data_IF_164878949750
#
_entry.id   IF_164878949750
#
_cell.length_a   1.000
_cell.length_b   1.000
_cell.length_c   1.000
_cell.angle_alpha   90.00
_cell.angle_beta   90.00
_cell.angle_gamma   90.00
#
_symmetry.space_group_name_H-M   'P 1'
#
loop_
_entity.id
_entity.type
_entity.pdbx_description
1 polymer ?
#
# COMPACT_ATOMS: atom_id res chain seq x y z
N UNK A 1 -3.55 2.34 -27.09
CA UNK A 1 -3.48 2.68 -25.41
C UNK A 1 -3.18 1.03 -24.94
N UNK A 2 -4.18 0.83 -25.06
CA UNK A 2 -3.95 -0.70 -23.37
C UNK A 2 -2.12 -1.49 -24.30
N UNK A 3 -1.97 -1.11 -25.12
CA UNK A 3 -0.36 -2.32 -25.50
C UNK A 3 0.58 -1.12 -24.71
N UNK A 4 0.33 0.17 -24.70
CA UNK A 4 1.33 1.04 -24.23
C UNK A 4 1.32 1.04 -22.40
N UNK A 5 -0.11 0.97 -22.06
CA UNK A 5 -0.24 0.55 -20.03
C UNK A 5 0.82 -1.16 -20.19
N UNK A 6 0.58 -1.70 -20.66
CA UNK A 6 1.27 -3.11 -20.99
C UNK A 6 2.82 -3.15 -20.35
N UNK A 7 3.44 -2.03 -21.22
CA UNK A 7 4.77 -2.05 -21.44
C UNK A 7 5.42 -0.88 -20.48
N UNK A 8 4.51 -0.07 -19.40
CA UNK A 8 4.69 0.65 -18.30
C UNK A 8 4.99 -0.11 -17.58
N UNK A 9 3.89 -0.97 -17.42
CA UNK A 9 3.89 -1.97 -16.04
C UNK A 9 5.07 -3.12 -15.94
N UNK A 10 5.65 -3.35 -17.13
CA UNK A 10 6.42 -4.27 -17.31
C UNK A 10 8.02 -3.75 -16.75
N UNK A 11 8.09 -2.26 -17.54
CA UNK A 11 9.03 -1.48 -17.15
C UNK A 11 9.05 -1.07 -15.97
N UNK A 12 8.05 -0.99 -14.89
CA UNK A 12 7.59 -0.46 -13.25
C UNK A 12 8.60 -1.82 -12.94
N UNK A 13 8.21 -3.09 -13.40
CA UNK A 13 7.66 -4.32 -12.23
C UNK A 13 9.53 -4.46 -12.90
N UNK A 14 10.72 -3.90 -13.73
CA UNK A 14 12.00 -4.43 -13.89
C UNK A 14 13.14 -3.31 -13.02
N UNK A 15 12.65 -2.34 -12.33
CA UNK A 15 13.29 -1.53 -11.02
C UNK A 15 13.22 -2.33 -10.02
N UNK A 16 13.96 -3.18 -9.55
CA UNK A 16 14.53 -4.01 -8.44
C UNK A 16 14.17 -2.80 -7.16
N UNK A 17 13.89 -3.27 -6.06
CA UNK A 17 13.04 -2.79 -4.90
C UNK A 17 14.42 -2.74 -3.93
N UNK A 18 14.49 -1.31 -3.69
CA UNK A 18 15.92 -1.19 -2.37
C UNK A 18 15.02 -1.14 -1.24
N UNK A 19 15.24 -1.79 -0.20
CA UNK A 19 14.38 -1.69 1.26
C UNK A 19 15.76 -0.90 2.02
N UNK A 20 14.78 -0.30 2.99
CA UNK A 20 15.65 0.32 4.18
C UNK A 20 16.22 -0.85 5.21
N UNK A 21 16.89 -0.27 6.65
CA UNK A 21 17.55 -0.63 7.14
C UNK A 21 16.59 -1.11 7.89
N UNK A 22 16.79 -2.83 8.31
CA UNK A 22 15.50 -3.94 9.02
C UNK A 22 15.74 -2.66 10.84
N UNK A 23 14.10 -2.39 11.28
CA UNK A 23 14.01 -1.95 12.62
C UNK A 23 13.64 -0.53 12.36
N UNK A 24 14.03 0.06 11.47
CA UNK A 24 13.54 1.32 10.95
C UNK A 24 12.25 1.87 10.91
N UNK A 25 12.10 2.87 11.65
CA UNK A 25 10.64 3.64 11.54
C UNK A 25 10.45 3.96 10.63
N UNK A 26 8.90 4.52 9.63
CA UNK A 26 9.18 5.54 8.66
C UNK A 26 7.81 6.34 8.33
N UNK A 27 7.60 7.47 8.13
CA UNK A 27 6.50 8.04 7.96
C UNK A 27 6.01 7.47 6.72
N UNK A 28 4.28 7.23 6.54
CA UNK A 28 4.04 6.73 5.16
C UNK A 28 3.06 7.16 5.01
N UNK A 29 2.71 7.90 3.77
CA UNK A 29 1.75 8.57 3.20
C UNK A 29 1.54 8.35 1.35
N UNK A 30 -0.05 7.98 0.94
CA UNK A 30 -0.59 8.02 -0.05
C UNK A 30 -1.70 8.48 -0.30
N UNK A 31 -2.18 8.71 -1.75
CA UNK A 31 -2.98 9.28 -2.46
C UNK A 31 -3.72 7.92 -3.51
N UNK A 32 -4.92 7.51 -3.05
CA UNK A 32 -5.60 7.02 -3.67
C UNK A 32 -5.65 7.83 -5.77
N UNK A 33 -5.62 6.59 -6.48
CA UNK A 33 -6.15 7.50 -7.73
C UNK A 33 -7.50 8.01 -7.74
N UNK A 34 -8.48 7.96 -7.08
CA UNK A 34 -9.61 8.69 -6.62
C UNK A 34 -9.41 10.35 -5.59
N UNK A 35 -8.24 10.52 -5.68
CA UNK A 35 -7.47 11.79 -4.44
C UNK A 35 -8.03 11.53 -3.21
N UNK A 36 -8.46 10.53 -2.36
CA UNK A 36 -8.19 9.88 -1.19
C UNK A 36 -6.74 9.90 -0.83
N UNK A 37 -6.27 10.92 0.25
CA UNK A 37 -5.04 10.85 0.87
C UNK A 37 -5.21 9.88 2.27
N UNK A 38 -4.27 8.81 2.58
CA UNK A 38 -4.12 8.35 3.98
C UNK A 38 -2.72 8.63 4.42
N UNK A 39 -2.78 8.51 5.61
CA UNK A 39 -1.19 8.60 6.38
C UNK A 39 -0.94 7.56 7.64
N UNK A 40 0.24 7.05 7.85
CA UNK A 40 0.38 5.84 8.58
C UNK A 40 1.91 5.78 8.98
N UNK A 41 2.45 4.71 9.67
CA UNK A 41 3.53 4.52 10.13
C UNK A 41 4.18 3.44 9.32
N UNK A 42 5.39 2.91 9.05
CA UNK A 42 6.34 2.18 8.26
C UNK A 42 6.89 1.68 9.34
N UNK A 43 6.87 -0.21 9.60
CA UNK A 43 8.03 -0.46 10.24
C UNK A 43 8.73 -1.47 8.66
N UNK A 44 10.05 -0.79 8.81
CA UNK A 44 11.15 -1.93 8.00
C UNK A 44 11.32 -3.35 9.09
N UNK A 45 10.88 -4.18 8.95
CA UNK A 45 10.72 -5.48 9.31
C UNK A 45 12.27 -6.79 8.74
N UNK A 46 13.18 -6.11 7.83
CA UNK A 46 14.12 -6.25 7.54
C UNK A 46 14.00 -7.81 6.73
N UNK A 47 14.86 -8.33 5.69
CA UNK A 47 14.44 -8.90 4.80
C UNK A 47 13.57 -9.07 3.86
N UNK A 48 13.32 -7.79 3.20
CA UNK A 48 12.50 -7.25 2.24
C UNK A 48 10.87 -7.71 2.85
N UNK A 49 10.76 -7.66 3.83
CA UNK A 49 9.47 -7.33 4.55
C UNK A 49 9.18 -5.91 5.13
N UNK A 50 8.20 -5.43 4.89
CA UNK A 50 7.64 -4.07 5.61
C UNK A 50 5.98 -4.07 6.10
N UNK A 51 5.59 -3.43 6.96
CA UNK A 51 4.41 -2.88 7.97
C UNK A 51 3.80 -1.89 7.95
N UNK A 52 3.07 -1.21 7.30
CA UNK A 52 2.25 -0.10 6.91
C UNK A 52 1.07 0.05 7.74
N UNK A 53 0.89 0.94 8.89
CA UNK A 53 -0.49 0.95 9.24
C UNK A 53 -0.90 2.15 9.99
N UNK A 54 -2.22 2.60 10.01
CA UNK A 54 -2.58 3.54 10.72
C UNK A 54 -4.25 2.77 11.37
N UNK A 55 -4.23 3.70 12.12
CA UNK A 55 -5.61 3.79 12.54
C UNK A 55 -5.97 5.52 13.46
N UNK A 56 -7.23 5.93 13.12
CA UNK A 56 -7.30 7.12 13.09
C UNK A 56 -8.87 6.70 13.78
N UNK A 57 -9.43 7.16 14.92
CA UNK A 57 -10.06 7.48 15.53
C UNK A 57 -11.16 9.01 15.47
N UNK A 58 -12.39 9.27 15.03
CA UNK A 58 -12.66 10.67 15.35
C UNK A 58 -14.48 10.14 15.80
N UNK A 59 -14.38 10.88 17.01
CA UNK A 59 -15.51 10.85 17.97
C UNK A 59 -15.70 9.06 18.12
N UNK A 60 -16.73 8.71 17.72
CA UNK A 60 -17.41 7.59 17.30
C UNK A 60 -16.92 6.15 16.25
N UNK A 61 -16.48 7.30 15.32
CA UNK A 61 -15.83 6.90 14.01
C UNK A 61 -14.05 6.44 13.81
N UNK A 62 -14.42 5.10 13.31
CA UNK A 62 -12.58 4.67 13.34
C UNK A 62 -12.25 4.43 12.00
N UNK A 63 -11.28 4.56 11.21
CA UNK A 63 -10.59 3.93 9.95
C UNK A 63 -9.44 3.20 10.42
N UNK A 64 -8.76 1.87 10.02
CA UNK A 64 -7.69 1.33 9.90
C UNK A 64 -7.08 0.76 8.87
N UNK A 65 -5.95 0.84 8.40
CA UNK A 65 -5.45 0.01 7.45
C UNK A 65 -4.04 -1.28 8.63
N UNK A 66 -3.68 -2.09 7.73
CA UNK A 66 -2.58 -2.93 8.04
C UNK A 66 -1.99 -3.60 6.75
N UNK A 67 -0.98 -3.18 6.28
CA UNK A 67 -0.66 -3.62 4.91
C UNK A 67 0.82 -4.44 5.29
N UNK A 68 1.52 -5.79 5.44
CA UNK A 68 2.50 -6.08 5.09
C UNK A 68 2.54 -6.64 3.71
N UNK A 69 4.19 -6.31 3.48
CA UNK A 69 5.05 -6.94 2.50
C UNK A 69 5.82 -7.40 2.27
N UNK A 70 6.15 -8.25 1.48
CA UNK A 70 7.28 -9.21 1.41
C UNK A 70 7.83 -9.05 -0.46
N UNK A 71 8.80 -8.25 -0.27
CA UNK A 71 9.46 -8.00 -1.88
C UNK A 71 7.91 -6.93 -2.11
N UNK A 72 7.52 -6.85 -3.62
CA UNK A 72 6.63 -6.06 -4.23
C UNK A 72 5.62 -6.71 -3.66
N UNK A 73 4.65 -7.90 -3.33
CA UNK A 73 3.83 -8.56 -3.04
C UNK A 73 3.61 -8.62 -1.20
N UNK A 74 2.16 -7.92 -1.44
CA UNK A 74 1.96 -7.14 -0.21
C UNK A 74 0.20 -8.17 0.01
N UNK A 75 -0.16 -8.22 1.38
CA UNK A 75 -1.67 -8.52 1.95
C UNK A 75 -1.87 -7.36 2.65
N UNK A 76 -3.47 -6.85 2.59
CA UNK A 76 -3.81 -5.77 3.17
C UNK A 76 -5.04 -5.75 4.08
N UNK A 77 -5.03 -5.44 5.19
CA UNK A 77 -6.87 -5.75 5.66
C UNK A 77 -7.00 -3.90 5.68
N UNK A 78 -8.35 -3.61 5.85
CA UNK A 78 -8.77 -2.41 6.07
C UNK A 78 -9.88 -2.04 6.27
N UNK A 79 -10.17 -1.36 7.34
CA UNK A 79 -11.51 -1.11 7.96
C UNK A 79 -12.36 0.33 8.32
N UNK A 80 -13.36 0.96 8.09
CA UNK A 80 -14.12 1.68 8.99
C UNK A 80 -15.32 1.75 9.72
N UNK A 81 -16.00 1.35 11.08
CA UNK A 81 -17.21 1.74 11.85
C UNK A 81 -18.40 2.39 10.46
N UNK A 82 -17.99 3.14 9.40
CA UNK A 82 -19.13 3.87 8.68
C UNK A 82 -18.88 2.74 7.82
N UNK A 83 -18.56 1.57 7.13
CA UNK A 83 -19.12 0.22 6.33
C UNK A 83 -18.65 -0.87 6.91
N UNK A 84 -19.69 -1.28 7.51
CA UNK A 84 -19.58 -2.45 8.56
C UNK A 84 -18.76 -3.83 7.48
N UNK A 85 -18.14 -3.12 7.00
CA UNK A 85 -17.31 -4.85 6.05
C UNK A 85 -15.82 -4.48 5.98
N UNK A 86 -14.76 -5.28 6.77
CA UNK A 86 -13.38 -5.20 6.89
C UNK A 86 -12.93 -5.65 4.94
N UNK A 87 -12.16 -5.15 4.32
CA UNK A 87 -11.83 -5.49 3.08
C UNK A 87 -10.28 -6.00 3.31
N UNK A 88 -10.02 -7.29 2.59
CA UNK A 88 -8.92 -7.68 2.75
C UNK A 88 -8.19 -7.53 1.26
N UNK A 89 -7.06 -7.64 1.16
CA UNK A 89 -6.52 -7.87 -0.45
C UNK A 89 -5.16 -7.83 -0.43
N UNK A 90 -4.80 -8.80 -1.58
CA UNK A 90 -3.19 -9.19 -2.46
C UNK A 90 -3.29 -8.02 -3.21
N UNK A 91 -2.18 -7.32 -3.00
CA UNK A 91 -1.36 -5.91 -3.48
C UNK A 91 -0.34 -6.54 -4.24
N UNK A 92 0.27 -5.51 -5.10
CA UNK A 92 1.40 -5.62 -5.74
C UNK A 92 2.00 -4.24 -5.39
N UNK A 93 2.83 -3.72 -5.35
CA UNK A 93 3.89 -2.78 -5.32
C UNK A 93 5.17 -3.02 -5.29
N UNK A 94 5.43 -1.28 -6.01
CA UNK A 94 6.77 -1.31 -6.26
C UNK A 94 7.16 -0.26 -5.86
N UNK A 95 8.77 0.14 -5.58
CA UNK A 95 9.34 1.49 -4.52
C UNK A 95 10.68 1.35 -5.22
N UNK A 96 10.40 2.75 -5.33
CA UNK A 96 11.69 3.71 -5.82
C UNK A 96 12.30 4.58 -4.69
N UNK A 97 13.78 4.62 -4.24
CA UNK A 97 14.33 5.48 -3.39
C UNK A 97 14.51 6.78 -4.25
N UNK A 98 14.34 7.70 -3.86
CA UNK A 98 14.49 9.11 -4.68
C UNK A 98 16.19 10.01 -3.85
N UNK A 99 15.79 9.44 -2.58
CA UNK A 99 17.42 9.43 -1.86
C UNK A 99 17.14 9.12 -0.22
N UNK A 100 18.35 9.44 0.26
CA UNK A 100 18.10 8.83 1.60
C UNK A 100 17.25 8.72 2.73
N UNK A 101 16.57 9.92 2.29
CA UNK A 101 15.09 10.16 3.18
C UNK A 101 14.26 9.88 2.83
N UNK A 102 13.49 9.95 1.29
CA UNK A 102 12.48 9.78 0.65
C UNK A 102 12.65 8.66 -0.35
N UNK A 103 11.20 7.95 -0.12
CA UNK A 103 11.35 6.51 -0.70
C UNK A 103 9.52 7.12 -1.63
N UNK A 104 9.39 6.65 -3.08
CA UNK A 104 7.88 6.42 -3.39
C UNK A 104 8.21 5.93 -4.42
N UNK A 105 6.67 4.69 -3.94
CA UNK A 105 5.84 4.27 -4.45
C UNK A 105 4.74 4.29 -4.98
N UNK A 106 4.34 2.86 -5.79
CA UNK A 106 3.28 2.31 -6.16
C UNK A 106 2.58 1.30 -5.95
N UNK A 107 1.47 1.47 -5.50
CA UNK A 107 0.78 -0.20 -5.39
C UNK A 107 -0.79 -0.36 -5.72
N UNK A 108 -1.22 -1.64 -6.01
CA UNK A 108 -2.46 -2.02 -6.73
C UNK A 108 -3.20 -3.34 -6.28
N UNK A 109 -3.96 -2.97 -5.31
CA UNK A 109 -4.71 -4.46 -5.12
C UNK A 109 -4.66 -4.84 -6.25
N UNK A 110 -4.67 -6.36 -6.56
CA UNK A 110 -5.11 -6.82 -7.42
C UNK A 110 -6.01 -8.00 -7.18
N UNK A 111 -6.30 -8.62 -5.76
CA UNK A 111 -8.00 -9.13 -5.68
C UNK A 111 -8.36 -8.41 -3.95
N UNK A 112 -9.85 -8.03 -4.05
CA UNK A 112 -9.86 -7.35 -2.84
C UNK A 112 -11.07 -8.41 -2.39
N UNK A 113 -11.20 -8.89 -1.51
CA UNK A 113 -12.45 -9.14 -0.51
C UNK A 113 -12.78 -8.49 0.17
N UNK A 114 -13.94 -8.01 0.04
CA UNK A 114 -14.72 -7.03 1.00
C UNK A 114 -15.91 -8.17 1.84
N UNK A 115 -15.90 -8.15 3.36
CA UNK A 115 -16.50 -8.62 3.99
C UNK A 115 -18.32 -8.72 3.60
N UNK A 116 -19.27 -9.73 3.71
CA UNK A 116 -20.35 -9.78 3.03
C UNK A 116 -20.88 -9.22 1.24
N UNK A 117 -18.95 -9.30 0.59
CA UNK A 117 -19.65 -9.27 -1.23
C UNK A 117 -19.68 -10.52 -1.57
N UNK A 118 -20.36 -10.60 -2.46
CA UNK A 118 -20.88 -11.52 -3.25
C UNK A 118 -19.72 -12.11 -4.34
N UNK A 119 -18.54 -11.44 -4.52
CA UNK A 119 -17.63 -11.39 -5.59
C UNK A 119 -16.30 -10.73 -5.30
N UNK A 120 -15.31 -11.72 -5.67
CA UNK A 120 -14.13 -10.97 -5.71
C UNK A 120 -14.10 -9.80 -6.29
N UNK A 121 -13.33 -8.64 -5.94
CA UNK A 121 -12.54 -7.55 -7.04
C UNK A 121 -11.59 -7.60 -7.74
N UNK A 122 -11.14 -7.82 -8.72
CA UNK A 122 -9.77 -7.88 -9.68
C UNK A 122 -9.32 -6.42 -10.41
N UNK A 123 -8.43 -6.18 -9.60
CA UNK A 123 -7.73 -4.92 -10.09
C UNK A 123 -8.58 -3.65 -9.49
N UNK A 124 -7.93 -2.97 -8.53
CA UNK A 124 -8.51 -2.32 -7.85
C UNK A 124 -8.26 -0.63 -7.74
N UNK A 125 -8.36 -0.01 -7.22
CA UNK A 125 -7.67 1.51 -6.98
C UNK A 125 -6.37 1.55 -6.88
N UNK A 126 -5.16 1.90 -7.84
CA UNK A 126 -4.13 2.07 -7.41
C UNK A 126 -3.37 3.31 -6.05
N UNK A 127 -2.66 3.05 -5.59
CA UNK A 127 -2.44 3.95 -4.56
C UNK A 127 -0.91 5.04 -4.79
N UNK A 128 -0.13 6.08 -4.79
CA UNK A 128 0.84 6.48 -4.80
C UNK A 128 0.93 6.49 -2.93
N UNK A 129 2.67 6.04 -2.80
CA UNK A 129 2.62 7.07 -1.81
C UNK A 129 3.72 7.28 -1.21
N UNK A 130 4.74 8.06 -0.59
CA UNK A 130 5.34 8.50 -0.27
C UNK A 130 6.33 7.67 1.35
N UNK A 131 7.32 7.40 1.41
CA UNK A 131 7.90 6.88 2.75
C UNK A 131 8.88 7.67 3.09
N UNK A 132 9.33 8.59 4.39
CA UNK A 132 9.88 9.59 4.81
C UNK A 132 11.06 8.82 6.39
N UNK A 133 11.85 8.99 5.48
CA UNK A 133 13.30 8.65 7.20
C UNK A 133 13.24 9.80 8.25
N UNK A 134 13.23 9.36 9.33
CA UNK A 134 13.14 10.12 10.39
C UNK A 134 14.48 10.80 10.44
#
# INVERSE_FOLDING_TARGET
MKRILGVLIIAVLSLGTVFANPGDLFFYTSMTGAGTTMGGLRIDLGNTMVTDLSATMTGSAYSYFADVYYGSWGLAITGTNTKTLATAALMYGVEKPINDAITLGINVPLVLWTDGASNLTFVGSWDIYAVLAF
#
